data_IF_763438649273
#
_entry.id   IF_763438649273
#
_cell.length_a   1.000
_cell.length_b   1.000
_cell.length_c   1.000
_cell.angle_alpha   90.00
_cell.angle_beta   90.00
_cell.angle_gamma   90.00
#
_symmetry.space_group_name_H-M   'P 1'
#
loop_
_entity.id
_entity.type
_entity.pdbx_description
1 polymer ?
#
# COMPACT_ATOMS: atom_id res chain seq x y z
N UNK A 1 -14.13 -14.94 -8.93
CA UNK A 1 -14.15 -14.96 -7.45
C UNK A 1 -14.94 -14.13 -6.54
N UNK A 2 -15.74 -13.85 -5.63
CA UNK A 2 -16.43 -12.75 -4.74
C UNK A 2 -15.72 -12.78 -3.60
N UNK A 3 -15.05 -11.41 -3.86
CA UNK A 3 -14.26 -11.01 -3.03
C UNK A 3 -15.35 -10.33 -1.56
N UNK A 4 -15.62 -10.87 -0.60
CA UNK A 4 -16.46 -10.26 0.01
C UNK A 4 -15.58 -9.10 1.28
N UNK A 5 -16.20 -7.80 1.43
CA UNK A 5 -15.10 -7.26 2.62
C UNK A 5 -16.04 -7.17 3.64
N UNK A 6 -15.01 -7.12 4.60
CA UNK A 6 -15.52 -6.82 6.33
C UNK A 6 -15.89 -5.72 6.59
N UNK A 7 -17.47 -6.14 7.06
CA UNK A 7 -18.34 -4.58 7.62
C UNK A 7 -17.60 -3.89 8.88
N UNK A 8 -16.50 -4.60 9.41
CA UNK A 8 -15.74 -3.49 10.41
C UNK A 8 -14.41 -2.99 10.06
N UNK A 9 -13.62 -3.48 9.23
CA UNK A 9 -12.42 -3.18 8.83
C UNK A 9 -12.02 -2.99 7.31
N UNK A 10 -13.45 -2.82 6.31
CA UNK A 10 -13.31 -2.91 5.29
C UNK A 10 -12.12 -4.04 4.19
N UNK A 11 -11.65 -4.74 4.80
CA UNK A 11 -10.58 -5.41 4.53
C UNK A 11 -11.16 -6.91 3.52
N UNK A 12 -10.48 -7.25 2.71
CA UNK A 12 -11.58 -8.92 2.08
C UNK A 12 -11.30 -10.03 3.14
N UNK A 13 -11.90 -10.75 3.08
CA UNK A 13 -11.84 -11.60 4.12
C UNK A 13 -12.41 -13.07 3.14
N UNK A 14 -12.27 -14.42 3.56
CA UNK A 14 -12.43 -15.67 3.22
C UNK A 14 -14.03 -15.67 3.98
N UNK A 15 -14.98 -16.22 2.66
CA UNK A 15 -16.74 -16.63 3.19
C UNK A 15 -16.46 -17.80 4.44
N UNK A 16 -16.05 -18.54 4.09
CA UNK A 16 -15.47 -19.67 4.88
C UNK A 16 -15.23 -19.22 6.37
N UNK A 17 -14.51 -18.10 7.00
CA UNK A 17 -14.05 -17.74 7.95
C UNK A 17 -14.87 -16.73 8.80
N UNK A 18 -15.87 -16.43 7.96
CA UNK A 18 -16.62 -14.94 8.32
C UNK A 18 -17.83 -15.32 8.98
N UNK A 19 -17.80 -14.23 10.22
CA UNK A 19 -18.77 -14.23 10.57
C UNK A 19 -20.48 -13.54 10.22
N UNK A 20 -21.34 -14.04 10.06
CA UNK A 20 -22.61 -13.20 9.38
C UNK A 20 -23.62 -12.93 10.25
N UNK A 21 -23.72 -11.51 10.11
CA UNK A 21 -24.71 -11.01 11.19
C UNK A 21 -26.04 -11.52 10.75
N UNK A 22 -27.14 -11.80 11.78
CA UNK A 22 -28.64 -12.50 11.33
C UNK A 22 -29.49 -10.96 11.10
N UNK A 23 -29.32 -10.19 11.50
CA UNK A 23 -30.05 -9.00 11.26
C UNK A 23 -30.00 -7.96 9.95
N UNK A 24 -28.51 -8.07 9.76
CA UNK A 24 -28.80 -6.97 8.36
C UNK A 24 -27.51 -7.84 6.87
N UNK A 25 -26.90 -9.44 7.91
CA UNK A 25 -26.20 -10.06 6.76
C UNK A 25 -25.17 -9.65 6.63
N UNK A 26 -24.25 -8.68 7.26
CA UNK A 26 -23.09 -8.12 6.85
C UNK A 26 -21.93 -9.19 7.16
N UNK A 27 -20.99 -8.97 6.65
CA UNK A 27 -19.99 -10.27 6.69
C UNK A 27 -18.64 -9.42 7.80
N UNK A 28 -17.94 -10.03 8.52
CA UNK A 28 -17.06 -9.89 9.15
C UNK A 28 -15.93 -10.61 9.95
N UNK A 29 -15.00 -10.47 10.18
CA UNK A 29 -13.75 -10.88 10.37
C UNK A 29 -14.07 -11.38 11.92
N UNK A 30 -13.97 -12.55 12.70
CA UNK A 30 -14.17 -12.96 13.59
C UNK A 30 -13.73 -12.26 14.68
N UNK A 31 -11.99 -11.87 14.47
CA UNK A 31 -11.27 -11.05 15.20
C UNK A 31 -11.60 -9.95 15.04
N UNK A 32 -12.65 -8.88 14.18
CA UNK A 32 -13.37 -7.53 13.88
C UNK A 32 -14.17 -7.15 15.26
N UNK A 33 -14.78 -8.58 15.35
CA UNK A 33 -15.80 -8.55 16.33
C UNK A 33 -16.15 -9.62 17.34
N UNK A 34 -14.84 -9.37 17.97
CA UNK A 34 -14.37 -10.24 19.28
C UNK A 34 -14.80 -11.69 19.39
N UNK A 35 -14.83 -12.49 18.26
CA UNK A 35 -15.31 -13.37 18.43
C UNK A 35 -14.01 -14.90 18.31
N UNK A 36 -14.02 -15.95 19.06
CA UNK A 36 -13.28 -16.80 18.69
C UNK A 36 -12.86 -17.13 17.77
N UNK A 37 -11.39 -17.44 16.98
CA UNK A 37 -10.81 -17.58 16.20
C UNK A 37 -11.24 -19.05 15.47
N UNK A 38 -11.48 -19.82 16.14
CA UNK A 38 -12.33 -21.31 15.93
C UNK A 38 -13.15 -21.40 16.90
N UNK A 39 -14.52 -21.88 16.22
CA UNK A 39 -15.62 -22.39 16.96
C UNK A 39 -16.90 -22.32 16.05
N UNK A 40 -18.12 -22.35 16.73
CA UNK A 40 -19.84 -22.58 16.18
C UNK A 40 -20.30 -20.97 16.43
N UNK A 41 -20.36 -20.35 15.80
CA UNK A 41 -21.55 -18.69 15.80
C UNK A 41 -22.61 -19.54 15.90
N UNK A 42 -23.28 -18.82 17.02
CA UNK A 42 -24.83 -19.18 17.35
C UNK A 42 -25.55 -18.19 16.06
N UNK A 43 -26.30 -19.25 15.43
CA UNK A 43 -27.26 -18.33 14.66
C UNK A 43 -28.32 -17.17 15.04
N UNK A 44 -28.13 -16.80 16.15
CA UNK A 44 -28.76 -15.78 16.35
C UNK A 44 -27.49 -14.87 16.82
N UNK A 45 -26.77 -14.59 16.19
CA UNK A 45 -25.20 -13.55 16.48
C UNK A 45 -25.63 -12.12 15.43
N UNK A 46 -25.90 -11.19 16.40
CA UNK A 46 -25.87 -10.06 15.62
C UNK A 46 -24.01 -9.08 16.27
N UNK A 47 -24.23 -8.34 14.68
CA UNK A 47 -22.92 -7.68 14.78
C UNK A 47 -23.26 -6.17 16.04
N UNK A 48 -21.51 -5.83 16.23
CA UNK A 48 -21.72 -4.55 17.63
C UNK A 48 -22.87 -3.22 16.90
N UNK A 49 -23.25 -2.97 15.80
CA UNK A 49 -23.87 -2.30 15.58
C UNK A 49 -25.86 -2.27 15.07
N UNK A 50 -25.88 -3.91 15.13
CA UNK A 50 -26.94 -4.63 15.12
C UNK A 50 -27.55 -4.25 16.44
N UNK A 51 -26.82 -4.90 17.12
CA UNK A 51 -27.27 -5.04 19.11
C UNK A 51 -27.16 -3.48 19.40
N UNK A 52 -26.42 -2.47 18.89
CA UNK A 52 -26.95 -1.19 19.45
C UNK A 52 -28.58 -0.54 19.10
N UNK A 53 -28.58 -1.15 18.18
CA UNK A 53 -29.84 -0.88 17.83
C UNK A 53 -30.90 -1.35 17.67
N UNK A 54 -30.67 -2.57 19.15
CA UNK A 54 -32.27 -3.48 19.67
C UNK A 54 -32.70 -2.08 20.52
N UNK A 55 -33.96 -2.59 19.97
CA UNK A 55 -35.01 -1.86 20.88
C UNK A 55 -35.37 -2.76 22.32
N UNK A 56 -35.09 -2.23 23.36
CA UNK A 56 -34.85 -2.55 24.82
C UNK A 56 -36.23 -3.13 24.60
N UNK A 57 -37.10 -4.62 24.56
CA UNK A 57 -38.47 -4.41 25.13
C UNK A 57 -38.10 -3.96 26.85
N UNK A 58 -39.14 -3.16 27.44
CA UNK A 58 -39.25 -2.79 28.89
C UNK A 58 -39.65 -3.45 29.77
N UNK A 59 -38.85 -5.07 29.32
CA UNK A 59 -39.73 -6.40 30.85
C UNK A 59 -38.13 -5.72 31.55
N UNK A 60 -38.90 -5.09 32.95
CA UNK A 60 -38.06 -5.00 34.14
C UNK A 60 -36.43 -5.91 34.23
N UNK A 61 -35.73 -4.88 34.72
CA UNK A 61 -35.22 -4.81 36.30
C UNK A 61 -34.02 -3.66 36.16
N UNK A 62 -34.10 -2.47 36.13
CA UNK A 62 -33.44 -1.29 37.21
C UNK A 62 -33.93 -0.20 37.41
N UNK A 63 -33.46 0.03 38.79
CA UNK A 63 -34.71 1.36 39.39
C UNK A 63 -34.04 2.24 39.42
N UNK A 64 -34.95 2.60 38.45
CA UNK A 64 -35.23 4.50 37.69
C UNK A 64 -34.40 5.34 39.20
N UNK A 65 -33.63 6.32 38.87
CA UNK A 65 -32.58 7.01 39.49
C UNK A 65 -33.23 8.38 38.40
N UNK A 66 -34.76 9.05 38.57
CA UNK A 66 -35.15 10.39 38.54
C UNK A 66 -34.56 11.38 38.31
N UNK A 67 -33.68 12.17 38.07
CA UNK A 67 -32.83 13.14 37.84
C UNK A 67 -33.73 14.22 37.21
N UNK A 68 -34.02 15.00 37.58
CA UNK A 68 -35.01 15.88 36.82
C UNK A 68 -34.51 17.57 36.91
N UNK A 69 -34.08 17.72 35.81
CA UNK A 69 -33.18 19.25 35.83
C UNK A 69 -34.41 20.45 35.40
N UNK A 70 -33.88 21.23 36.36
CA UNK A 70 -34.80 22.53 35.88
C UNK A 70 -33.94 23.95 36.71
N UNK A 71 -32.89 24.09 35.84
CA UNK A 71 -33.31 25.59 35.48
C UNK A 71 -32.17 26.70 36.53
N UNK A 72 -31.72 27.43 35.74
CA UNK A 72 -30.63 28.50 36.60
C UNK A 72 -31.47 29.66 37.20
N UNK A 73 -30.40 29.63 38.78
CA UNK A 73 -29.99 31.43 38.60
C UNK A 73 -29.22 31.64 39.66
N UNK A 74 -28.16 32.38 40.04
CA UNK A 74 -27.47 33.22 40.90
C UNK A 74 -27.79 33.39 41.97
N UNK A 75 -26.99 33.64 42.69
CA UNK A 75 -26.35 34.74 43.49
C UNK A 75 -26.11 34.60 45.18
N UNK A 76 -24.42 34.88 45.88
CA UNK A 76 -23.88 35.45 46.60
C UNK A 76 -24.78 35.73 47.89
N UNK A 77 -24.40 35.19 48.81
CA UNK A 77 -24.35 35.37 50.42
C UNK A 77 -23.93 34.39 51.26
N UNK A 78 -22.82 35.07 51.98
CA UNK A 78 -22.22 35.54 53.59
C UNK A 78 -23.76 35.42 54.49
N UNK A 79 -23.52 34.63 55.43
CA UNK A 79 -24.18 34.56 56.61
C UNK A 79 -25.71 34.37 57.31
N UNK A 80 -25.78 33.60 58.13
CA UNK A 80 -26.44 33.37 58.96
C UNK A 80 -27.09 31.76 59.48
N UNK A 81 -26.43 31.69 60.62
CA UNK A 81 -26.80 30.27 61.17
C UNK A 81 -26.65 30.28 62.77
N UNK A 82 -27.71 30.83 63.68
CA UNK A 82 -27.78 30.80 64.87
C UNK A 82 -27.17 29.84 65.65
N UNK A 83 -26.75 29.81 66.80
CA UNK A 83 -27.10 29.41 68.06
C UNK A 83 -27.21 27.39 68.13
N UNK A 84 -26.68 26.99 68.39
CA UNK A 84 -27.17 25.39 69.34
C UNK A 84 -26.00 25.10 69.82
N UNK A 85 -26.26 26.26 71.40
CA UNK A 85 -25.23 26.07 72.55
C UNK A 85 -25.78 24.55 73.00
N UNK A 86 -25.04 23.37 72.85
CA UNK A 86 -25.12 22.70 73.26
C UNK A 86 -24.36 22.47 74.84
N UNK A 87 -24.87 23.18 75.88
CA UNK A 87 -24.36 22.96 77.68
C UNK A 87 -24.62 21.33 77.60
N UNK A 88 -23.73 20.55 77.13
CA UNK A 88 -23.54 18.90 77.82
C UNK A 88 -23.05 18.90 78.81
N UNK A 89 -23.72 19.51 79.97
CA UNK A 89 -22.88 19.32 81.67
C UNK A 89 -24.09 17.45 81.81
N UNK A 90 -23.59 16.76 81.24
CA UNK A 90 -23.93 15.60 82.38
C UNK A 90 -22.12 15.02 81.76
N UNK A 91 -22.17 14.74 83.53
CA UNK A 91 -21.16 14.31 84.39
C UNK A 91 -20.12 13.34 83.62
N UNK A 92 -18.91 14.76 83.65
CA UNK A 92 -17.51 14.21 83.22
C UNK A 92 -17.03 13.36 85.03
N UNK A 93 -17.25 12.25 84.67
CA UNK A 93 -16.39 11.27 85.03
C UNK A 93 -15.03 10.86 84.37
N UNK A 94 -13.73 11.17 84.44
CA UNK A 94 -12.48 11.18 83.84
C UNK A 94 -12.80 9.35 83.63
N UNK A 95 -12.81 9.22 82.73
CA UNK A 95 -12.88 7.34 82.34
C UNK A 95 -11.41 7.46 82.56
N UNK A 96 -10.50 7.15 83.05
CA UNK A 96 -8.60 6.95 83.71
C UNK A 96 -8.71 5.57 82.41
N UNK A 97 -8.61 6.14 81.30
CA UNK A 97 -7.84 5.18 80.68
C UNK A 97 -6.83 4.79 81.48
N UNK A 98 -6.27 3.43 81.30
CA UNK A 98 -4.90 2.96 81.72
C UNK A 98 -3.64 3.82 80.85
N UNK A 99 -3.02 4.13 82.30
CA UNK A 99 -2.03 5.01 80.97
C UNK A 99 -1.41 4.34 80.01
N UNK A 100 -1.39 3.13 79.81
CA UNK A 100 -0.76 2.15 78.14
C UNK A 100 -1.79 2.80 77.42
N UNK A 101 -2.58 2.49 77.43
CA UNK A 101 -3.53 2.95 76.19
C UNK A 101 -3.67 4.35 76.05
N UNK A 102 -3.40 5.32 76.62
CA UNK A 102 -3.43 6.63 76.39
C UNK A 102 -1.90 6.60 75.28
N UNK A 103 -0.91 5.95 75.95
CA UNK A 103 0.62 6.21 75.53
C UNK A 103 0.31 5.55 73.80
N UNK A 104 0.15 3.86 73.34
CA UNK A 104 -0.58 3.35 72.41
C UNK A 104 -1.04 4.25 71.28
N UNK A 105 -2.70 4.80 72.21
CA UNK A 105 -3.11 5.44 71.04
C UNK A 105 -2.58 6.87 70.23
N UNK A 106 -1.29 7.71 71.26
CA UNK A 106 -0.66 8.49 70.73
C UNK A 106 0.61 7.84 69.59
N UNK A 107 1.24 6.67 69.91
CA UNK A 107 2.10 6.29 69.13
C UNK A 107 1.36 5.94 67.89
N UNK A 108 0.46 5.21 67.89
CA UNK A 108 -0.60 5.54 66.84
C UNK A 108 -0.98 6.80 66.00
N UNK A 109 -1.91 7.59 66.42
CA UNK A 109 -1.62 8.93 66.02
C UNK A 109 -0.50 9.48 65.42
N UNK A 110 0.90 9.65 65.71
CA UNK A 110 2.08 9.33 65.36
C UNK A 110 2.66 8.75 63.98
N UNK A 111 2.47 7.60 63.95
CA UNK A 111 2.62 6.50 62.89
C UNK A 111 1.32 6.97 61.87
N UNK A 112 0.04 7.04 62.01
CA UNK A 112 -0.63 7.44 60.92
C UNK A 112 -0.62 8.93 60.80
N UNK A 113 0.06 10.00 60.99
CA UNK A 113 0.29 11.08 60.43
C UNK A 113 1.91 11.00 59.64
N UNK A 114 3.03 9.89 60.05
CA UNK A 114 3.90 9.59 58.96
C UNK A 114 3.35 9.25 57.65
N UNK A 115 2.47 8.14 58.29
CA UNK A 115 1.72 7.64 56.71
C UNK A 115 1.38 8.39 55.87
N UNK A 116 0.87 9.34 56.42
CA UNK A 116 -0.04 10.44 55.34
C UNK A 116 0.81 11.31 54.94
N UNK A 117 2.20 11.79 55.82
CA UNK A 117 3.06 12.31 55.19
C UNK A 117 3.72 12.20 54.03
N UNK A 118 4.07 10.45 54.20
CA UNK A 118 4.73 9.84 53.34
C UNK A 118 3.93 9.82 51.84
N UNK A 119 2.54 9.59 51.76
CA UNK A 119 1.62 9.45 51.22
C UNK A 119 1.50 10.39 50.45
N UNK A 120 1.45 12.07 51.12
CA UNK A 120 1.28 13.05 50.55
C UNK A 120 2.93 13.51 49.49
N UNK A 121 4.00 12.97 50.26
CA UNK A 121 5.16 13.33 49.39
C UNK A 121 5.03 11.89 48.41
N UNK A 122 4.35 10.94 47.99
CA UNK A 122 4.73 10.17 47.10
C UNK A 122 3.64 10.87 45.80
N UNK A 123 2.18 11.18 46.55
CA UNK A 123 1.49 11.98 45.65
C UNK A 123 2.23 13.53 44.85
N UNK A 124 3.02 13.85 45.78
CA UNK A 124 3.37 15.31 45.12
C UNK A 124 4.77 14.61 44.16
N UNK A 125 5.62 13.95 44.61
CA UNK A 125 6.46 13.08 43.45
C UNK A 125 5.92 12.72 42.10
N UNK A 126 4.82 12.01 42.13
CA UNK A 126 3.89 11.66 41.09
C UNK A 126 3.63 12.74 40.23
N UNK A 127 2.75 13.63 40.64
CA UNK A 127 2.25 14.90 40.53
C UNK A 127 3.59 15.80 39.35
N UNK A 128 4.56 15.49 40.25
CA UNK A 128 5.89 15.74 39.02
C UNK A 128 6.31 15.12 37.74
N UNK A 129 6.35 13.98 38.17
CA UNK A 129 6.31 12.98 37.18
C UNK A 129 5.58 13.27 36.12
N UNK A 130 4.37 13.13 36.24
CA UNK A 130 3.54 13.48 35.33
C UNK A 130 3.47 14.85 35.10
N UNK A 131 3.68 15.93 35.18
CA UNK A 131 4.06 17.10 34.89
C UNK A 131 5.44 16.71 33.57
N UNK A 132 6.37 15.92 34.27
CA UNK A 132 7.79 15.93 33.15
C UNK A 132 7.05 14.93 32.16
N UNK A 133 6.71 14.01 32.08
CA UNK A 133 6.31 13.54 31.03
C UNK A 133 5.18 14.40 30.17
N UNK A 134 4.11 15.07 30.43
CA UNK A 134 3.42 15.80 29.64
C UNK A 134 4.26 16.65 28.98
N UNK A 135 5.56 17.15 29.59
CA UNK A 135 6.14 18.36 28.70
C UNK A 135 6.72 17.68 27.98
N UNK A 136 7.59 16.07 28.20
CA UNK A 136 8.33 15.32 26.97
C UNK A 136 7.65 14.86 25.69
N UNK A 137 6.17 14.66 26.09
CA UNK A 137 5.14 14.47 25.36
C UNK A 137 4.58 15.70 24.21
N UNK A 138 4.53 16.74 24.70
CA UNK A 138 4.20 17.76 24.12
C UNK A 138 5.76 18.62 22.97
N UNK A 139 7.05 17.63 23.49
CA UNK A 139 8.37 18.51 22.82
C UNK A 139 8.19 16.79 21.58
N UNK A 140 7.78 15.73 22.29
CA UNK A 140 7.78 14.47 20.94
C UNK A 140 6.54 14.92 20.10
N UNK A 141 5.26 15.59 20.23
CA UNK A 141 4.15 15.72 19.44
C UNK A 141 5.24 17.28 18.46
N UNK A 142 5.77 18.07 18.91
CA UNK A 142 6.41 18.86 18.33
C UNK A 142 7.69 18.83 17.21
N UNK A 143 8.29 17.62 17.65
CA UNK A 143 9.28 16.93 16.81
C UNK A 143 8.80 16.15 15.28
N UNK A 144 7.39 15.73 15.87
CA UNK A 144 6.80 14.91 14.83
C UNK A 144 5.83 15.77 13.96
N UNK A 145 5.74 16.57 14.33
CA UNK A 145 4.73 17.94 13.17
C UNK A 145 6.34 18.10 12.28
N UNK A 146 7.37 18.74 13.17
CA UNK A 146 8.42 18.74 12.19
C UNK A 146 8.98 17.84 10.92
N UNK A 147 9.16 16.85 11.64
CA UNK A 147 9.02 15.78 10.61
C UNK A 147 8.10 15.53 9.90
N UNK A 148 6.69 15.61 10.14
CA UNK A 148 5.28 15.37 8.70
C UNK A 148 5.79 16.67 7.98
N UNK A 149 5.95 18.06 8.18
CA UNK A 149 6.39 19.01 7.56
C UNK A 149 7.68 18.93 6.57
N UNK A 150 8.54 18.35 7.50
CA UNK A 150 10.04 17.92 6.45
C UNK A 150 9.46 16.96 5.23
N UNK A 151 8.64 15.94 5.52
CA UNK A 151 8.31 14.85 4.89
C UNK A 151 7.60 15.59 3.80
N UNK A 152 6.37 16.35 3.79
CA UNK A 152 5.59 16.79 3.16
C UNK A 152 6.74 17.87 2.36
N UNK A 153 7.56 18.36 2.50
CA UNK A 153 8.17 19.13 1.94
C UNK A 153 9.12 18.72 0.90
N UNK A 154 9.23 17.21 1.30
CA UNK A 154 10.16 16.24 0.61
C UNK A 154 9.49 15.46 -0.71
N UNK A 155 8.44 15.30 -0.54
CA UNK A 155 7.43 14.55 -1.43
C UNK A 155 6.53 15.28 -2.70
N UNK A 156 6.57 16.80 -1.90
CA UNK A 156 6.05 17.60 -3.22
C UNK A 156 7.47 18.11 -4.25
N UNK A 157 8.83 18.09 -3.18
CA UNK A 157 9.68 18.64 -4.28
C UNK A 157 10.24 17.16 -5.40
N UNK A 158 10.16 15.87 -4.30
CA UNK A 158 10.18 14.58 -5.53
C UNK A 158 8.97 14.99 -6.49
N UNK A 159 7.65 14.95 -6.64
CA UNK A 159 6.55 14.94 -7.13
C UNK A 159 7.02 15.73 -8.28
N UNK A 160 7.47 17.12 -8.16
CA UNK A 160 8.10 18.82 -8.79
C UNK A 160 9.11 18.13 -9.62
N UNK A 161 10.08 17.23 -9.56
CA UNK A 161 11.07 16.83 -9.93
C UNK A 161 11.13 15.66 -11.20
N UNK A 162 10.08 14.70 -10.36
CA UNK A 162 10.35 13.28 -11.32
C UNK A 162 9.51 13.02 -12.15
N UNK A 163 7.88 14.34 -12.03
CA UNK A 163 7.69 14.10 -12.96
C UNK A 163 7.99 14.85 -14.38
N UNK A 164 8.25 15.94 -14.46
CA UNK A 164 8.80 16.48 -15.73
C UNK A 164 9.91 15.82 -16.65
N UNK A 165 10.85 15.63 -15.46
CA UNK A 165 11.94 15.09 -16.37
C UNK A 165 12.10 13.62 -16.81
N UNK A 166 10.81 12.74 -16.73
CA UNK A 166 10.15 11.44 -16.66
C UNK A 166 9.76 11.57 -18.28
N UNK A 167 8.68 12.68 -18.25
CA UNK A 167 8.22 12.95 -19.49
C UNK A 167 9.01 13.55 -20.63
N UNK A 168 9.87 14.44 -20.29
CA UNK A 168 10.84 15.02 -21.22
C UNK A 168 11.88 13.67 -21.61
N UNK A 169 12.41 12.75 -20.91
CA UNK A 169 13.02 11.60 -21.22
C UNK A 169 12.68 11.04 -22.24
N UNK A 170 11.24 10.41 -21.45
CA UNK A 170 9.96 9.45 -22.40
C UNK A 170 9.64 10.36 -24.27
N UNK A 171 10.01 10.90 -24.07
CA UNK A 171 10.16 11.78 -25.04
C UNK A 171 10.96 12.46 -26.41
N UNK A 172 12.33 12.36 -25.31
CA UNK A 172 13.57 12.54 -26.28
C UNK A 172 14.03 10.52 -26.61
N UNK A 173 13.62 9.73 -25.79
CA UNK A 173 13.57 8.26 -26.23
C UNK A 173 12.78 7.91 -27.03
N UNK A 174 11.56 8.11 -27.49
CA UNK A 174 10.51 8.15 -28.17
C UNK A 174 11.46 9.08 -29.70
N UNK A 175 11.64 10.00 -29.92
CA UNK A 175 12.43 10.52 -30.98
C UNK A 175 13.51 9.94 -31.39
N UNK A 176 14.36 9.79 -30.69
CA UNK A 176 15.35 8.47 -30.59
C UNK A 176 14.86 7.29 -31.64
N UNK A 177 14.12 6.81 -31.21
CA UNK A 177 13.62 5.24 -31.47
C UNK A 177 12.97 5.61 -33.01
N UNK A 178 12.34 7.17 -33.52
CA UNK A 178 11.89 6.93 -34.51
C UNK A 178 12.82 7.56 -35.64
N UNK A 179 13.71 8.03 -35.35
CA UNK A 179 15.27 8.14 -36.08
C UNK A 179 15.46 7.21 -36.15
N UNK A 180 15.95 6.14 -35.62
CA UNK A 180 16.41 4.64 -35.77
C UNK A 180 15.43 4.05 -36.72
N UNK A 181 14.12 3.85 -36.44
CA UNK A 181 13.78 3.67 -37.22
C UNK A 181 13.68 4.07 -38.68
N UNK A 182 13.62 5.20 -38.69
CA UNK A 182 13.42 6.30 -40.29
C UNK A 182 14.87 5.78 -41.23
N UNK A 183 16.36 5.92 -40.20
CA UNK A 183 17.51 5.29 -40.88
C UNK A 183 18.12 4.13 -41.30
N UNK A 184 17.07 2.93 -40.27
CA UNK A 184 17.17 1.76 -40.67
C UNK A 184 16.20 1.29 -41.85
N UNK A 185 15.15 1.85 -42.02
CA UNK A 185 14.47 1.87 -43.19
C UNK A 185 15.38 2.42 -44.10
N UNK A 186 15.74 3.80 -44.39
CA UNK A 186 16.18 3.93 -45.57
C UNK A 186 17.65 3.84 -45.95
N UNK A 187 18.19 2.78 -44.79
CA UNK A 187 19.38 1.86 -45.54
C UNK A 187 18.54 0.38 -46.37
N UNK A 188 17.76 -0.32 -45.99
CA UNK A 188 16.45 -1.50 -46.40
C UNK A 188 16.32 -0.86 -48.11
N UNK A 189 16.10 0.73 -48.16
CA UNK A 189 15.20 0.76 -49.50
C UNK A 189 16.37 0.77 -50.94
N UNK A 190 17.83 0.92 -50.24
CA UNK A 190 18.78 0.43 -51.30
C UNK A 190 18.61 -1.22 -51.64
N UNK A 191 18.24 -2.22 -50.22
CA UNK A 191 18.50 -3.41 -50.64
C UNK A 191 17.34 -4.21 -51.17
N UNK A 192 17.94 -4.91 -52.04
CA UNK A 192 17.12 -5.61 -52.91
C UNK A 192 17.30 -7.71 -52.67
N UNK A 193 15.66 -7.80 -52.35
CA UNK A 193 16.00 -9.66 -52.11
C UNK A 193 15.81 -10.06 -53.07
N UNK A 194 16.18 -11.58 -53.66
CA UNK A 194 15.52 -12.09 -54.49
C UNK A 194 15.51 -13.87 -54.29
N UNK A 195 14.26 -14.21 -54.55
CA UNK A 195 13.83 -15.60 -53.55
C UNK A 195 13.42 -16.27 -55.26
N UNK A 196 13.77 -17.51 -54.56
CA UNK A 196 12.93 -18.57 -55.40
C UNK A 196 14.53 -19.02 -56.50
N UNK A 197 15.39 -18.40 -56.43
CA UNK A 197 16.66 -19.25 -57.60
C UNK A 197 17.23 -20.55 -56.70
N UNK A 198 17.18 -21.40 -57.57
CA UNK A 198 17.82 -22.86 -57.49
C UNK A 198 19.47 -22.87 -57.46
N UNK A 199 20.00 -23.21 -56.13
CA UNK A 199 21.16 -23.14 -55.62
C UNK A 199 22.35 -24.18 -56.53
N UNK A 200 23.24 -23.67 -57.11
CA UNK A 200 24.24 -24.23 -57.80
C UNK A 200 25.86 -24.35 -57.01
N UNK A 201 26.06 -25.50 -57.36
CA UNK A 201 28.03 -25.22 -57.09
C UNK A 201 28.46 -23.87 -57.74
N UNK A 202 29.15 -23.60 -57.01
CA UNK A 202 30.18 -22.17 -57.33
C UNK A 202 29.19 -21.24 -58.83
N UNK A 203 28.15 -20.76 -58.01
CA UNK A 203 27.06 -19.63 -59.00
C UNK A 203 28.30 -18.42 -58.47
N UNK A 204 27.62 -17.46 -59.27
CA UNK A 204 28.20 -16.01 -59.06
C UNK A 204 26.58 -15.69 -58.77
N UNK A 205 26.27 -14.95 -57.48
CA UNK A 205 25.61 -14.13 -56.96
C UNK A 205 25.37 -12.90 -58.55
N UNK A 206 26.14 -12.56 -58.66
CA UNK A 206 26.80 -10.88 -59.27
C UNK A 206 25.93 -11.54 -60.66
N UNK A 207 26.50 -12.08 -60.79
CA UNK A 207 26.15 -12.86 -62.39
C UNK A 207 24.60 -13.66 -62.28
N UNK A 208 24.07 -13.81 -61.42
CA UNK A 208 22.76 -14.44 -61.49
C UNK A 208 21.37 -12.90 -61.47
N UNK A 209 22.06 -11.92 -60.64
CA UNK A 209 21.57 -10.88 -60.37
C UNK A 209 21.17 -10.51 -62.27
N UNK A 210 22.29 -10.23 -62.61
CA UNK A 210 22.61 -9.33 -63.99
C UNK A 210 21.72 -10.21 -65.05
N UNK A 211 21.45 -11.09 -65.09
CA UNK A 211 20.66 -12.43 -65.85
C UNK A 211 19.22 -12.04 -65.22
N UNK A 212 18.91 -11.96 -64.61
CA UNK A 212 17.82 -11.45 -63.74
C UNK A 212 17.59 -10.49 -64.16
N UNK A 213 18.05 -9.32 -64.33
CA UNK A 213 18.24 -8.23 -64.62
C UNK A 213 17.65 -8.20 -66.26
N UNK A 214 18.38 -8.33 -66.74
CA UNK A 214 18.52 -8.88 -68.51
C UNK A 214 16.95 -9.33 -68.99
N UNK A 215 16.48 -10.47 -68.26
CA UNK A 215 15.41 -11.15 -68.05
C UNK A 215 13.98 -9.97 -67.86
N UNK A 216 14.11 -9.43 -66.64
CA UNK A 216 13.04 -8.29 -66.34
C UNK A 216 13.14 -7.22 -66.58
N UNK A 217 14.07 -7.18 -68.17
CA UNK A 217 14.38 -5.53 -68.67
C UNK A 217 14.87 -4.78 -68.09
N UNK A 218 15.60 -4.74 -67.12
CA UNK A 218 16.27 -4.06 -66.69
C UNK A 218 17.86 -4.21 -66.30
N UNK A 219 18.61 -3.37 -66.90
CA UNK A 219 20.02 -2.89 -67.85
C UNK A 219 20.81 -2.60 -66.13
N UNK A 220 21.52 -3.47 -65.40
CA UNK A 220 22.55 -3.47 -64.26
C UNK A 220 24.01 -3.23 -64.60
N UNK A 221 24.89 -2.04 -64.27
CA UNK A 221 26.23 -2.45 -64.42
C UNK A 221 26.56 -2.75 -63.27
N UNK A 222 27.85 -3.72 -63.05
CA UNK A 222 28.97 -4.19 -62.24
C UNK A 222 29.11 -2.75 -60.93
N UNK A 223 28.70 -1.82 -61.36
CA UNK A 223 28.94 0.09 -60.56
C UNK A 223 27.78 0.00 -59.98
N UNK A 224 26.46 -0.25 -60.63
CA UNK A 224 25.39 0.46 -59.49
C UNK A 224 25.04 -1.03 -58.45
N UNK A 225 26.05 -2.52 -58.75
CA UNK A 225 25.69 -3.08 -57.71
C UNK A 225 27.09 -2.91 -56.37
N UNK A 226 26.71 -2.74 -55.31
CA UNK A 226 27.65 -2.22 -54.51
C UNK A 226 27.54 -4.10 -53.82
N UNK A 227 27.09 -4.75 -53.24
CA UNK A 227 27.05 -6.45 -52.89
C UNK A 227 26.03 -7.24 -53.30
N UNK A 228 26.57 -8.46 -53.66
CA UNK A 228 25.10 -9.52 -54.06
C UNK A 228 25.92 -10.49 -53.53
N UNK A 229 25.17 -11.36 -52.27
CA UNK A 229 25.29 -12.15 -51.70
C UNK A 229 24.02 -13.28 -51.52
N UNK A 230 24.25 -14.63 -51.03
CA UNK A 230 23.45 -15.36 -50.50
C UNK A 230 23.36 -15.45 -49.14
N UNK A 231 21.86 -15.41 -48.88
CA UNK A 231 21.74 -14.80 -46.92
C UNK A 231 21.36 -15.88 -46.36
N UNK A 232 22.11 -16.25 -45.32
CA UNK A 232 21.34 -17.81 -44.87
C UNK A 232 22.69 -18.76 -44.49
N UNK A 233 22.24 -19.74 -43.74
CA UNK A 233 23.57 -21.18 -43.57
C UNK A 233 23.37 -21.62 -44.94
N UNK A 234 24.66 -22.06 -45.40
CA UNK A 234 24.91 -22.79 -46.56
C UNK A 234 24.58 -24.41 -45.87
N UNK A 235 23.70 -24.73 -46.57
CA UNK A 235 23.14 -26.08 -46.59
C UNK A 235 24.30 -27.10 -46.57
N UNK A 236 25.05 -27.49 -46.24
CA UNK A 236 26.37 -28.30 -47.10
C UNK A 236 26.19 -29.62 -47.24
N UNK A 237 24.84 -30.55 -46.65
CA UNK A 237 24.42 -31.76 -46.85
C UNK A 237 23.01 -31.49 -47.86
N UNK A 238 22.69 -31.15 -48.60
CA UNK A 238 22.12 -31.74 -49.65
C UNK A 238 22.20 -32.62 -50.67
N UNK A 239 22.71 -33.84 -50.37
CA UNK A 239 22.42 -35.24 -50.73
C UNK A 239 21.23 -35.46 -51.33
N UNK A 240 20.73 -35.56 -52.34
CA UNK A 240 19.56 -35.81 -53.43
C UNK A 240 19.67 -37.36 -52.91
N UNK A 241 19.13 -38.01 -51.80
CA UNK A 241 18.53 -38.70 -50.99
C UNK A 241 17.36 -38.82 -51.66
N UNK A 242 16.83 -39.53 -52.77
CA UNK A 242 15.71 -40.08 -52.80
C UNK A 242 15.29 -40.98 -51.76
N UNK A 243 14.76 -40.59 -50.71
CA UNK A 243 13.68 -41.25 -50.01
C UNK A 243 13.72 -40.58 -48.84
N UNK A 244 12.71 -39.99 -48.44
CA UNK A 244 12.28 -39.94 -47.32
C UNK A 244 10.94 -38.43 -46.71
N UNK A 245 10.03 -38.66 -46.94
CA UNK A 245 8.90 -38.11 -47.43
C UNK A 245 8.86 -37.12 -45.63
N UNK A 246 8.95 -36.72 -45.39
CA UNK A 246 9.25 -35.74 -44.06
C UNK A 246 9.65 -34.46 -43.95
N UNK A 247 9.56 -33.35 -45.20
CA UNK A 247 10.34 -32.57 -45.39
C UNK A 247 9.36 -31.37 -44.89
N UNK A 248 9.56 -30.58 -43.73
CA UNK A 248 9.05 -29.37 -43.76
C UNK A 248 9.06 -28.01 -45.03
N UNK A 249 7.57 -27.53 -45.62
CA UNK A 249 7.98 -27.11 -46.86
C UNK A 249 8.90 -26.08 -46.95
N UNK A 250 9.00 -25.30 -45.46
CA UNK A 250 10.26 -24.23 -45.12
C UNK A 250 11.50 -24.78 -45.65
N UNK A 251 11.88 -26.24 -45.52
CA UNK A 251 13.16 -26.39 -45.88
C UNK A 251 13.55 -26.82 -47.08
N UNK A 252 12.67 -26.42 -47.86
CA UNK A 252 12.85 -26.75 -49.41
C UNK A 252 13.35 -25.45 -50.14
N UNK A 253 12.80 -24.72 -49.67
CA UNK A 253 13.30 -23.00 -50.18
C UNK A 253 14.77 -22.52 -50.28
N UNK A 254 15.29 -22.60 -51.61
CA UNK A 254 16.58 -22.38 -52.05
C UNK A 254 16.91 -20.65 -51.44
N UNK A 255 18.08 -20.58 -50.55
CA UNK A 255 18.31 -19.60 -50.39
C UNK A 255 18.07 -18.53 -50.93
N UNK A 256 17.77 -16.79 -50.20
CA UNK A 256 17.38 -15.52 -51.13
C UNK A 256 18.98 -14.84 -51.63
N UNK A 257 18.71 -14.26 -52.51
CA UNK A 257 20.06 -13.65 -52.85
C UNK A 257 19.71 -11.90 -52.17
N UNK A 258 20.38 -11.15 -51.29
CA UNK A 258 20.04 -10.23 -51.02
C UNK A 258 21.48 -9.34 -52.29
N UNK A 259 20.93 -8.11 -52.26
CA UNK A 259 21.60 -7.29 -53.27
C UNK A 259 21.55 -6.15 -52.63
N UNK A 260 22.79 -4.86 -52.55
CA UNK A 260 22.29 -4.13 -52.18
C UNK A 260 22.94 -2.68 -53.35
N UNK A 261 21.99 -2.22 -54.03
CA UNK A 261 21.99 -1.23 -54.98
C UNK A 261 22.45 0.14 -54.29
N UNK A 262 23.65 0.18 -55.38
CA UNK A 262 23.67 2.13 -55.56
C UNK A 262 23.39 2.88 -56.50
N UNK A 263 21.92 3.72 -55.85
CA UNK A 263 21.33 4.65 -56.47
C UNK A 263 22.19 5.73 -56.52
N UNK A 264 22.76 5.99 -57.85
CA UNK A 264 23.25 7.03 -58.10
C UNK A 264 22.87 7.93 -58.50
N UNK A 265 22.95 9.42 -57.63
CA UNK A 265 22.06 10.53 -57.85
C UNK A 265 22.47 10.98 -59.67
N UNK A 266 21.25 10.15 -60.52
CA UNK A 266 21.08 11.00 -61.56
C UNK A 266 20.45 12.31 -61.14
N UNK A 267 21.25 13.08 -61.19
CA UNK A 267 21.19 14.81 -61.09
C UNK A 267 20.28 14.92 -62.85
N UNK A 268 18.69 15.04 -62.61
CA UNK A 268 18.43 15.81 -63.68
C UNK A 268 19.05 17.36 -63.74
#
# INVERSE_FOLDING_TARGET
>A
MPTAKCGGCAKFLSPIDAAKCNQCGGLYHRACVCLPTTGFIKSTWRCPECEKNRVRDNKADTPVRTRTALVEEHMSSEELMDTSTCTAAAEDTPIKFSPDFTIELRLFKEELRKEFHRLHQEFLQLRTEMAEIKDTLKASDQRMDNLEARVGSLELKLEQKVQPDRDGLDDVIGELRCQLNDRDQELLLNDIEVSGIPECRDESALHLVKVLGTKLGVSFDERDVVHAERVGSTRRNHVLSTSSISADPAAQRPRSIVMGVQVGNQTK
#
